data_IF_400944708211
#
_entry.id   IF_400944708211
#
_cell.length_a   1.000
_cell.length_b   1.000
_cell.length_c   1.000
_cell.angle_alpha   90.00
_cell.angle_beta   90.00
_cell.angle_gamma   90.00
#
_symmetry.space_group_name_H-M   'P 1'
#
loop_
_entity.id
_entity.type
_entity.pdbx_description
1 polymer ?
#
# COMPACT_ATOMS: atom_id res chain seq x y z
N UNK A 1 47.06 43.06 71.40
CA UNK A 1 47.09 41.77 69.92
C UNK A 1 45.80 42.02 69.55
N UNK A 2 46.07 42.95 68.45
CA UNK A 2 44.78 43.04 67.21
C UNK A 2 44.43 41.54 66.24
N UNK A 3 43.69 41.10 66.34
CA UNK A 3 42.70 41.05 65.45
C UNK A 3 42.80 40.92 63.85
N UNK A 4 43.95 40.26 62.72
CA UNK A 4 44.38 40.59 61.30
C UNK A 4 43.59 39.49 61.04
N UNK A 5 42.38 39.14 60.06
CA UNK A 5 42.05 37.93 59.47
C UNK A 5 40.60 37.57 58.72
N UNK A 6 39.79 39.18 59.03
CA UNK A 6 38.30 38.96 58.58
C UNK A 6 38.31 39.20 57.46
N UNK A 7 39.40 39.55 56.52
CA UNK A 7 39.62 40.49 55.40
C UNK A 7 39.84 39.21 54.09
N UNK A 8 39.75 38.28 54.52
CA UNK A 8 40.76 37.46 53.75
C UNK A 8 39.70 35.95 53.32
N UNK A 9 38.64 35.64 54.35
CA UNK A 9 37.29 34.76 54.34
C UNK A 9 36.45 35.85 52.92
N UNK A 10 36.32 37.17 52.84
CA UNK A 10 34.99 37.30 52.13
C UNK A 10 35.69 37.79 50.78
N UNK A 11 36.81 37.12 50.75
CA UNK A 11 37.34 37.49 48.89
C UNK A 11 37.35 35.69 48.54
N UNK A 12 37.40 35.12 49.26
CA UNK A 12 37.25 33.49 48.97
C UNK A 12 35.98 33.31 48.54
N UNK A 13 34.66 33.27 49.50
CA UNK A 13 33.26 33.38 49.02
C UNK A 13 32.72 33.75 47.44
N UNK A 14 33.27 35.55 47.85
CA UNK A 14 33.50 35.58 46.40
C UNK A 14 33.45 34.82 44.87
N UNK A 15 34.94 33.96 45.31
CA UNK A 15 35.49 33.38 44.16
C UNK A 15 34.68 32.09 43.84
N UNK A 16 34.22 31.32 45.12
CA UNK A 16 33.73 30.02 45.07
C UNK A 16 32.20 30.28 44.46
N UNK A 17 31.54 31.66 44.54
CA UNK A 17 30.31 32.01 43.89
C UNK A 17 30.40 32.23 42.46
N UNK A 18 31.38 32.64 42.15
CA UNK A 18 31.70 33.37 40.73
C UNK A 18 31.85 31.74 39.96
N UNK A 19 33.18 30.78 40.27
CA UNK A 19 33.22 29.89 39.58
C UNK A 19 31.72 29.20 39.74
N UNK A 20 31.04 28.48 41.15
CA UNK A 20 30.08 28.16 41.13
C UNK A 20 28.45 28.52 40.27
N UNK A 21 28.19 29.47 40.08
CA UNK A 21 27.71 30.21 38.96
C UNK A 21 28.19 30.21 37.60
N UNK A 22 29.71 30.12 37.06
CA UNK A 22 30.27 29.40 35.98
C UNK A 22 30.31 28.54 35.37
N UNK A 23 30.56 27.53 36.11
CA UNK A 23 30.16 26.15 36.53
C UNK A 23 28.69 25.97 35.81
N UNK A 24 28.00 26.27 36.66
CA UNK A 24 26.20 26.20 36.20
C UNK A 24 26.02 26.68 35.03
N UNK A 25 26.15 27.72 34.19
CA UNK A 25 26.03 28.49 33.02
C UNK A 25 26.94 27.71 31.92
N UNK A 26 27.87 26.95 32.71
CA UNK A 26 28.80 26.32 31.41
C UNK A 26 27.42 24.76 31.11
N UNK A 27 27.21 24.28 32.33
CA UNK A 27 26.25 23.25 32.18
C UNK A 27 24.97 23.29 31.72
N UNK A 28 24.51 24.12 31.78
CA UNK A 28 23.14 25.16 31.27
C UNK A 28 23.25 24.98 29.71
N UNK A 29 24.24 25.97 29.25
CA UNK A 29 24.98 25.71 27.71
C UNK A 29 24.73 24.65 26.88
N UNK A 30 25.75 23.76 27.59
CA UNK A 30 26.00 22.15 27.48
C UNK A 30 24.50 21.54 27.16
N UNK A 31 23.37 21.68 27.97
CA UNK A 31 22.32 21.25 27.88
C UNK A 31 21.15 21.91 26.72
N UNK A 32 21.27 22.39 26.75
CA UNK A 32 20.77 23.52 25.65
C UNK A 32 20.85 23.45 24.18
N UNK A 33 22.16 23.00 23.92
CA UNK A 33 22.68 22.82 22.91
C UNK A 33 22.22 20.86 22.69
N UNK A 34 22.21 20.00 23.42
CA UNK A 34 21.76 18.91 23.21
C UNK A 34 20.50 18.87 23.26
N UNK A 35 19.58 20.09 23.98
CA UNK A 35 18.36 19.76 23.90
C UNK A 35 17.67 20.20 22.35
N UNK A 36 18.82 21.05 21.71
CA UNK A 36 18.06 21.76 19.89
C UNK A 36 18.45 21.06 19.64
N UNK A 37 19.47 19.86 19.20
CA UNK A 37 19.64 19.15 18.56
C UNK A 37 18.75 17.76 18.42
N UNK A 38 18.40 17.58 19.69
CA UNK A 38 17.30 16.33 19.93
C UNK A 38 15.76 16.92 19.26
N UNK A 39 15.64 17.96 19.24
CA UNK A 39 14.31 18.60 18.48
C UNK A 39 14.65 18.81 17.16
N UNK A 40 16.05 18.96 16.63
CA UNK A 40 15.91 19.15 15.51
C UNK A 40 15.89 17.65 14.61
N UNK A 41 16.86 16.40 15.41
CA UNK A 41 16.45 15.29 15.39
C UNK A 41 15.23 13.99 15.63
N UNK A 42 14.32 15.03 16.23
CA UNK A 42 12.67 14.25 16.00
C UNK A 42 11.83 15.30 14.99
N UNK A 43 12.28 16.62 14.83
CA UNK A 43 11.44 17.08 13.79
C UNK A 43 11.54 16.31 12.70
N UNK A 44 12.91 15.99 11.97
CA UNK A 44 13.37 15.61 10.71
C UNK A 44 13.11 14.02 10.60
N UNK A 45 12.98 12.96 12.19
CA UNK A 45 12.26 12.13 11.91
C UNK A 45 10.77 12.23 11.93
N UNK A 46 10.24 12.90 11.99
CA UNK A 46 8.72 12.92 11.72
C UNK A 46 8.68 13.63 10.49
N UNK A 47 9.20 14.20 9.90
CA UNK A 47 9.11 14.70 8.43
C UNK A 47 9.56 13.50 7.73
N UNK A 48 10.90 12.47 7.87
CA UNK A 48 11.01 11.22 7.58
C UNK A 48 9.74 10.66 7.26
N UNK A 49 9.45 10.37 8.59
CA UNK A 49 7.97 9.35 8.80
C UNK A 49 6.53 9.74 7.90
N UNK A 50 6.32 11.40 7.62
CA UNK A 50 5.63 11.55 7.09
C UNK A 50 5.97 11.58 4.93
N UNK A 51 7.10 11.42 4.78
CA UNK A 51 7.59 11.26 3.35
C UNK A 51 6.22 9.96 3.16
N UNK A 52 6.87 8.84 4.02
CA UNK A 52 6.27 7.38 3.50
C UNK A 52 4.71 7.25 3.39
N UNK A 53 3.91 8.61 4.56
CA UNK A 53 2.51 8.70 4.02
C UNK A 53 1.97 9.02 2.65
N UNK A 54 2.85 10.19 2.53
CA UNK A 54 2.77 10.63 1.15
C UNK A 54 2.97 9.61 -0.03
N UNK A 55 4.23 8.97 0.46
CA UNK A 55 4.44 8.11 -0.93
C UNK A 55 3.44 6.96 -0.78
N UNK A 56 2.90 6.59 0.42
CA UNK A 56 1.19 5.96 0.32
C UNK A 56 0.15 6.27 -0.86
N UNK A 57 0.27 7.44 -0.77
CA UNK A 57 -0.98 7.77 -0.89
C UNK A 57 -0.95 8.32 -2.77
N UNK A 58 0.29 8.35 -2.78
CA UNK A 58 0.59 8.33 -4.38
C UNK A 58 0.38 6.43 -4.95
N UNK A 59 1.08 5.68 -4.33
CA UNK A 59 0.32 4.37 -4.24
C UNK A 59 -1.23 3.73 -4.86
N UNK A 60 -1.59 4.28 -3.91
CA UNK A 60 -3.04 4.47 -3.68
C UNK A 60 -3.87 4.70 -5.42
N UNK A 61 -3.29 5.99 -5.41
CA UNK A 61 -3.60 6.74 -6.76
C UNK A 61 -3.00 5.56 -8.04
N UNK A 62 -2.22 5.10 -7.79
CA UNK A 62 -1.45 3.47 -8.75
C UNK A 62 -2.39 2.86 -8.81
N UNK A 63 -2.73 2.29 -7.61
CA UNK A 63 -3.75 0.86 -7.63
C UNK A 63 -5.41 1.42 -7.73
N UNK A 64 -5.82 2.72 -7.52
CA UNK A 64 -6.50 3.36 -8.04
C UNK A 64 -6.76 2.88 -9.58
N UNK A 65 -5.55 3.91 -10.17
CA UNK A 65 -5.57 3.72 -11.88
C UNK A 65 -5.99 2.49 -12.39
N UNK A 66 -4.79 1.37 -12.21
CA UNK A 66 -4.80 0.21 -12.50
C UNK A 66 -6.13 -0.64 -11.86
N UNK A 67 -7.15 -0.26 -11.18
CA UNK A 67 -8.31 -1.08 -10.77
C UNK A 67 -9.32 -0.64 -11.43
N UNK A 68 -9.38 0.47 -12.22
CA UNK A 68 -10.88 1.13 -12.91
C UNK A 68 -11.45 0.39 -13.69
N UNK A 69 -10.85 -0.41 -14.23
CA UNK A 69 -11.17 -1.05 -15.65
C UNK A 69 -12.02 -2.60 -14.99
N UNK A 70 -11.27 -3.21 -13.89
CA UNK A 70 -12.00 -4.56 -14.01
C UNK A 70 -13.29 -4.73 -13.64
N UNK A 71 -13.30 -5.82 -15.11
CA UNK A 71 -14.44 -6.42 -15.81
C UNK A 71 -15.36 -6.18 -17.22
N UNK A 72 -14.54 -5.01 -17.42
CA UNK A 72 -15.14 -4.25 -18.40
C UNK A 72 -14.60 -4.55 -20.00
N UNK A 73 -13.75 -5.75 -20.08
CA UNK A 73 -13.05 -6.37 -21.19
C UNK A 73 -12.34 -7.53 -20.59
N UNK A 74 -12.49 -8.09 -22.03
CA UNK A 74 -11.49 -9.51 -22.03
C UNK A 74 -10.46 -9.60 -21.75
N UNK A 75 -9.19 -8.67 -21.61
CA UNK A 75 -8.03 -8.22 -21.61
C UNK A 75 -8.41 -7.77 -20.06
N UNK A 76 -7.59 -8.01 -18.94
CA UNK A 76 -7.45 -7.63 -17.06
C UNK A 76 -6.89 -6.23 -17.45
N UNK A 77 -6.35 -5.29 -18.13
CA UNK A 77 -6.07 -4.12 -17.92
C UNK A 77 -6.15 -3.02 -19.23
N UNK A 78 -7.23 -2.76 -18.96
CA UNK A 78 -7.58 -1.69 -20.18
C UNK A 78 -7.26 -0.25 -19.61
N UNK A 79 -6.75 -0.12 -18.30
CA UNK A 79 -6.08 1.41 -17.42
C UNK A 79 -5.48 2.24 -18.41
N UNK A 80 -4.36 1.65 -19.33
CA UNK A 80 -3.59 2.41 -20.10
C UNK A 80 -4.47 3.06 -20.88
N UNK A 81 -5.54 2.82 -21.82
CA UNK A 81 -6.86 3.70 -22.44
C UNK A 81 -7.21 5.23 -22.00
N UNK A 82 -7.55 4.69 -20.41
CA UNK A 82 -8.00 5.76 -19.41
C UNK A 82 -7.26 6.75 -18.50
N UNK A 83 -5.91 6.43 -18.64
CA UNK A 83 -4.81 7.18 -17.33
C UNK A 83 -4.53 8.26 -18.13
N UNK A 84 -4.42 9.28 -19.19
CA UNK A 84 -4.59 10.09 -20.02
C UNK A 84 -5.98 10.93 -20.05
N UNK A 85 -7.34 10.63 -19.74
CA UNK A 85 -8.56 11.02 -18.89
C UNK A 85 -8.30 11.71 -17.21
N UNK A 86 -7.33 10.54 -16.37
CA UNK A 86 -7.22 10.60 -15.33
C UNK A 86 -6.23 11.82 -15.07
N UNK A 87 -5.64 12.26 -15.62
CA UNK A 87 -4.41 12.96 -15.91
C UNK A 87 -3.20 12.82 -15.73
N UNK A 88 -3.11 11.27 -15.81
CA UNK A 88 -1.38 10.64 -15.63
C UNK A 88 -0.96 11.38 -17.13
N UNK A 89 0.37 11.22 -17.71
CA UNK A 89 1.28 11.60 -18.39
C UNK A 89 1.66 10.19 -18.68
N UNK A 90 2.15 10.07 -20.11
CA UNK A 90 3.17 9.03 -20.37
C UNK A 90 4.28 9.48 -21.06
N UNK A 91 5.36 9.11 -20.38
CA UNK A 91 6.88 9.81 -20.21
C UNK A 91 7.79 8.81 -21.03
N UNK A 92 7.55 7.37 -20.63
CA UNK A 92 8.06 6.39 -21.57
C UNK A 92 8.07 5.02 -21.57
N UNK A 93 7.76 4.29 -22.33
CA UNK A 93 8.11 2.65 -22.25
C UNK A 93 6.56 2.16 -21.62
N UNK A 94 5.50 2.77 -22.16
CA UNK A 94 4.42 2.28 -21.56
C UNK A 94 4.24 2.79 -19.77
N UNK A 95 5.28 3.87 -19.49
CA UNK A 95 5.22 4.01 -18.12
C UNK A 95 4.71 5.54 -17.79
N UNK A 96 3.39 5.60 -17.07
CA UNK A 96 2.86 7.11 -16.69
C UNK A 96 3.06 7.56 -15.17
N UNK A 97 2.97 8.68 -15.64
CA UNK A 97 3.71 9.48 -14.21
C UNK A 97 2.71 10.67 -13.31
N UNK A 98 2.04 10.80 -12.28
CA UNK A 98 1.52 11.88 -11.94
C UNK A 98 2.35 12.21 -10.71
N UNK A 99 1.95 13.76 -10.58
CA UNK A 99 2.95 13.96 -9.57
C UNK A 99 1.71 14.92 -9.12
N UNK A 100 1.28 15.05 -7.97
CA UNK A 100 0.59 16.03 -6.58
C UNK A 100 1.15 15.97 -5.77
N UNK A 101 0.50 17.42 -5.27
CA UNK A 101 0.87 18.48 -3.99
C UNK A 101 -0.28 17.89 -2.96
N UNK A 102 0.30 16.88 -1.66
CA UNK A 102 -1.11 16.93 -0.48
C UNK A 102 -1.24 18.36 -0.30
N UNK A 103 -2.98 18.29 0.08
CA UNK A 103 -3.42 19.51 0.79
C UNK A 103 -3.08 19.47 2.42
N UNK A 104 -2.39 20.67 2.47
CA UNK A 104 -2.58 21.45 4.07
C UNK A 104 -0.72 20.62 4.41
N UNK A 105 0.21 20.42 3.26
CA UNK A 105 1.63 20.01 3.86
C UNK A 105 2.64 20.06 2.63
N UNK A 106 3.51 21.51 2.55
CA UNK A 106 4.48 21.54 1.47
C UNK A 106 4.99 20.47 0.99
N UNK A 107 4.60 19.25 0.59
CA UNK A 107 5.15 17.94 0.53
C UNK A 107 4.34 17.82 -1.00
N UNK A 108 4.73 16.84 -1.82
CA UNK A 108 4.14 16.60 -3.15
C UNK A 108 4.52 14.76 -3.30
N UNK A 109 3.98 13.86 -4.10
CA UNK A 109 4.13 12.63 -4.60
C UNK A 109 4.63 12.53 -5.92
N UNK A 110 5.56 11.72 -6.47
CA UNK A 110 5.68 11.37 -7.88
C UNK A 110 4.94 9.99 -8.17
N UNK A 111 4.16 9.23 -8.49
CA UNK A 111 3.46 8.23 -9.06
C UNK A 111 4.04 7.65 -10.13
N UNK A 112 4.81 6.36 -10.33
CA UNK A 112 5.04 5.86 -11.65
C UNK A 112 4.25 4.62 -11.71
N UNK A 113 3.56 4.46 -12.65
CA UNK A 113 2.76 3.48 -13.39
C UNK A 113 3.43 2.48 -14.43
N UNK A 114 4.45 1.54 -14.51
CA UNK A 114 5.23 0.91 -15.53
C UNK A 114 4.11 -0.54 -15.86
N UNK A 115 3.96 -0.89 -17.13
CA UNK A 115 3.62 -2.01 -17.46
C UNK A 115 4.88 -2.70 -18.05
N UNK A 116 5.17 -3.71 -17.41
CA UNK A 116 6.42 -4.76 -17.64
C UNK A 116 5.88 -5.28 -19.48
N UNK A 117 7.07 -5.24 -19.86
CA UNK A 117 7.48 -5.68 -20.92
C UNK A 117 7.05 -6.89 -21.55
N UNK A 118 7.09 -7.72 -20.27
CA UNK A 118 6.89 -9.16 -19.97
C UNK A 118 6.28 -9.69 -20.51
N UNK A 119 5.52 -10.82 -20.98
CA UNK A 119 4.31 -11.74 -21.68
C UNK A 119 2.94 -11.55 -20.93
N UNK A 120 3.35 -10.99 -19.66
CA UNK A 120 1.62 -11.06 -18.30
C UNK A 120 1.32 -10.06 -19.07
N UNK A 121 1.89 -8.69 -18.93
CA UNK A 121 1.45 -6.73 -18.58
C UNK A 121 1.23 -6.90 -17.36
N UNK A 122 2.17 -7.31 -16.61
CA UNK A 122 2.19 -6.81 -15.22
C UNK A 122 1.88 -5.23 -14.48
N UNK A 123 1.37 -4.49 -13.95
CA UNK A 123 1.67 -3.21 -13.32
C UNK A 123 2.58 -2.93 -12.54
N UNK A 124 3.45 -2.36 -12.34
CA UNK A 124 4.42 -2.12 -11.23
C UNK A 124 3.98 -0.62 -10.51
N UNK A 125 4.03 -0.55 -9.55
CA UNK A 125 3.57 0.67 -9.27
C UNK A 125 4.79 1.07 -8.35
N UNK A 126 5.20 2.60 -8.52
CA UNK A 126 6.35 3.15 -8.03
C UNK A 126 6.18 4.87 -7.44
N UNK A 127 6.50 4.93 -6.64
CA UNK A 127 5.69 6.23 -5.76
C UNK A 127 7.28 6.91 -4.95
N UNK A 128 6.93 8.46 -5.13
CA UNK A 128 8.16 8.71 -3.94
C UNK A 128 7.12 9.81 -3.36
N UNK A 129 7.46 9.79 -2.36
CA UNK A 129 6.61 10.79 -1.35
C UNK A 129 8.14 11.48 -0.72
N UNK A 130 7.54 12.96 -1.10
CA UNK A 130 8.80 14.00 -1.05
C UNK A 130 8.17 14.96 -0.25
N UNK A 131 8.42 15.29 1.28
CA UNK A 131 8.41 16.62 2.35
C UNK A 131 9.81 17.32 2.64
N UNK A 132 9.03 18.60 3.12
CA UNK A 132 9.78 19.54 2.99
C UNK A 132 10.59 19.16 4.83
N UNK A 133 11.39 19.53 5.00
CA UNK A 133 11.77 19.93 6.45
C UNK A 133 12.43 21.01 6.65
N UNK A 134 12.53 21.79 8.02
CA UNK A 134 13.36 22.96 8.06
C UNK A 134 14.38 22.89 9.35
N UNK A 135 15.33 22.75 8.80
CA UNK A 135 16.42 22.40 10.21
C UNK A 135 16.88 23.87 11.25
N UNK A 136 17.52 23.67 11.80
CA UNK A 136 17.68 24.21 13.09
C UNK A 136 17.83 25.62 13.15
N UNK A 137 19.02 25.98 11.98
CA UNK A 137 19.18 27.06 11.12
C UNK A 137 18.35 27.58 10.25
N UNK A 138 17.05 27.26 9.77
CA UNK A 138 16.39 27.82 8.77
C UNK A 138 16.70 26.93 7.31
N UNK A 139 17.42 26.52 7.22
CA UNK A 139 17.84 26.19 5.81
C UNK A 139 16.33 24.85 5.70
N UNK A 140 15.52 25.16 4.80
CA UNK A 140 14.86 24.02 3.73
C UNK A 140 15.99 22.58 3.35
N UNK A 141 15.36 21.75 3.48
CA UNK A 141 16.11 20.12 2.92
C UNK A 141 14.59 19.72 2.33
N UNK A 142 14.71 18.76 1.46
CA UNK A 142 13.66 17.58 1.12
C UNK A 142 14.15 16.71 1.64
N UNK A 143 13.41 15.81 1.95
CA UNK A 143 13.44 14.40 2.07
C UNK A 143 12.45 13.86 1.94
N UNK A 144 12.68 12.65 1.09
CA UNK A 144 12.07 11.73 -0.18
C UNK A 144 11.99 10.32 0.62
N UNK A 145 10.80 9.31 0.14
CA UNK A 145 11.12 7.84 0.77
C UNK A 145 10.29 7.31 -0.77
N UNK A 146 10.93 6.20 -1.27
CA UNK A 146 10.50 5.49 -2.23
C UNK A 146 9.56 4.48 -1.78
N UNK A 147 8.81 3.83 -2.57
CA UNK A 147 7.49 2.46 -2.26
C UNK A 147 7.49 2.34 -3.58
N UNK A 148 7.60 0.66 -4.03
CA UNK A 148 7.71 0.18 -5.03
C UNK A 148 6.76 -1.39 -4.80
N UNK A 149 5.34 -1.33 -5.85
CA UNK A 149 4.42 -2.58 -5.60
C UNK A 149 4.40 -2.83 -6.85
N UNK A 150 4.84 -4.09 -6.50
CA UNK A 150 4.59 -5.16 -8.19
C UNK A 150 3.22 -5.69 -7.91
N UNK A 151 2.55 -5.74 -8.33
CA UNK A 151 0.85 -6.36 -9.04
C UNK A 151 1.02 -7.98 -9.04
N UNK A 152 -0.19 -8.63 -8.77
CA UNK A 152 0.22 -10.00 -9.62
C UNK A 152 -1.26 -9.78 -10.63
N UNK A 153 -1.09 -10.27 -11.12
CA UNK A 153 -2.68 -10.87 -11.75
C UNK A 153 -3.00 -11.97 -11.16
N UNK A 154 -4.15 -11.96 -10.39
CA UNK A 154 -5.23 -13.35 -9.65
C UNK A 154 -6.22 -13.10 -10.41
N UNK A 155 -6.36 -14.28 -11.39
CA UNK A 155 -8.12 -15.06 -11.29
C UNK A 155 -9.11 -14.50 -10.42
N UNK A 156 -9.97 -13.98 -9.78
CA UNK A 156 -10.79 -13.92 -9.19
C UNK A 156 -12.15 -14.48 -9.96
N UNK A 157 -12.15 -16.12 -9.55
CA UNK A 157 -13.49 -16.41 -10.10
C UNK A 157 -14.26 -16.64 -9.19
N UNK A 158 -15.79 -16.14 -9.36
CA UNK A 158 -16.70 -16.28 -8.44
C UNK A 158 -17.08 -17.53 -9.21
N UNK A 159 -16.46 -18.59 -8.73
CA UNK A 159 -16.63 -19.87 -9.13
C UNK A 159 -17.54 -20.72 -7.80
N UNK A 160 -18.42 -21.55 -8.57
CA UNK A 160 -19.05 -22.12 -7.09
C UNK A 160 -17.83 -23.51 -6.85
N UNK A 161 -17.70 -24.11 -7.47
CA UNK A 161 -16.58 -25.58 -7.14
C UNK A 161 -15.22 -24.89 -7.69
N UNK A 162 -14.34 -24.93 -6.81
CA UNK A 162 -12.79 -24.44 -7.11
C UNK A 162 -11.83 -25.72 -7.07
N UNK A 163 -11.64 -25.72 -7.91
CA UNK A 163 -10.57 -27.23 -7.67
C UNK A 163 -9.40 -26.45 -8.11
N UNK A 164 -8.17 -27.57 -7.26
CA UNK A 164 -6.88 -27.16 -7.10
C UNK A 164 -6.05 -28.32 -7.71
N UNK A 165 -6.33 -29.73 -7.31
CA UNK A 165 -6.20 -30.63 -8.38
C UNK A 165 -7.09 -31.66 -9.00
N UNK A 166 -7.82 -32.19 -8.89
CA UNK A 166 -8.96 -33.37 -9.63
C UNK A 166 -9.88 -33.45 -8.74
N UNK A 167 -11.41 -32.85 -9.65
CA UNK A 167 -12.86 -33.65 -9.15
C UNK A 167 -13.00 -34.92 -10.03
N UNK A 168 -13.27 -35.40 -9.79
CA UNK A 168 -13.46 -37.38 -10.55
C UNK A 168 -15.08 -37.32 -10.12
N UNK A 169 -16.18 -37.08 -11.39
CA UNK A 169 -16.97 -37.71 -11.04
C UNK A 169 -17.21 -38.59 -11.30
N UNK A 170 -17.70 -39.74 -11.37
CA UNK A 170 -18.71 -41.11 -11.54
C UNK A 170 -19.75 -41.20 -10.90
N UNK A 171 -20.99 -42.21 -11.80
CA UNK A 171 -21.68 -42.98 -10.80
C UNK A 171 -22.98 -42.25 -10.73
N UNK A 172 -23.24 -40.88 -12.25
CA UNK A 172 -24.65 -40.15 -11.61
C UNK A 172 -24.34 -38.75 -11.17
N UNK A 173 -23.25 -38.32 -10.91
CA UNK A 173 -22.73 -37.08 -10.12
C UNK A 173 -23.74 -35.89 -10.47
N UNK A 174 -24.21 -35.13 -9.85
CA UNK A 174 -24.71 -33.72 -10.62
C UNK A 174 -24.25 -32.35 -9.63
N UNK A 175 -23.66 -31.25 -10.84
CA UNK A 175 -23.21 -29.98 -10.18
C UNK A 175 -24.28 -29.19 -10.79
N UNK A 176 -24.92 -28.40 -9.72
CA UNK A 176 -25.67 -27.18 -10.20
C UNK A 176 -25.79 -26.00 -9.34
N UNK A 177 -26.76 -24.89 -9.90
CA UNK A 177 -26.97 -24.09 -9.17
C UNK A 177 -27.94 -23.81 -8.56
N UNK A 178 -27.80 -23.12 -7.39
CA UNK A 178 -29.50 -22.94 -6.55
C UNK A 178 -29.40 -21.26 -5.93
N UNK A 179 -30.25 -20.93 -6.46
CA UNK A 179 -31.05 -19.84 -5.37
C UNK A 179 -32.01 -19.58 -4.94
N UNK A 180 -32.16 -19.38 -3.44
CA UNK A 180 -32.71 -19.37 -2.44
C UNK A 180 -33.56 -18.14 -2.64
N UNK A 181 -33.24 -16.76 -3.37
CA UNK A 181 -33.95 -15.94 -2.96
C UNK A 181 -34.68 -15.33 -4.35
N UNK A 182 -34.53 -16.38 -5.55
CA UNK A 182 -34.98 -16.59 -6.86
C UNK A 182 -36.22 -17.31 -6.64
N UNK A 183 -37.56 -17.28 -6.75
CA UNK A 183 -38.94 -17.69 -6.91
C UNK A 183 -38.77 -18.31 -8.34
N UNK A 184 -38.38 -18.29 -9.44
CA UNK A 184 -38.10 -18.88 -10.35
C UNK A 184 -36.93 -20.28 -10.39
N UNK A 185 -36.00 -19.87 -9.52
CA UNK A 185 -35.15 -21.05 -9.08
C UNK A 185 -35.31 -21.67 -8.13
N UNK A 186 -36.08 -21.67 -7.00
CA UNK A 186 -36.36 -21.94 -6.05
C UNK A 186 -37.95 -22.42 -5.40
N UNK A 187 -38.32 -23.45 -5.05
CA UNK A 187 -39.33 -23.21 -4.61
C UNK A 187 -39.66 -23.40 -3.26
N UNK A 188 -39.92 -21.71 -3.08
CA UNK A 188 -40.19 -21.51 -1.67
C UNK A 188 -39.24 -21.36 -0.96
N UNK A 189 -38.09 -21.08 -1.45
CA UNK A 189 -36.69 -20.89 -1.24
C UNK A 189 -36.08 -22.61 -0.81
N UNK A 190 -36.99 -23.48 -1.73
CA UNK A 190 -35.99 -24.79 -1.48
C UNK A 190 -35.67 -25.14 -2.42
N UNK A 191 -34.31 -25.61 -2.76
CA UNK A 191 -33.68 -26.63 -3.93
C UNK A 191 -35.08 -27.72 -4.69
N UNK A 192 -35.02 -27.19 -6.12
CA UNK A 192 -36.04 -27.92 -6.77
C UNK A 192 -35.17 -28.41 -7.93
N UNK A 193 -35.43 -29.73 -8.29
CA UNK A 193 -34.56 -30.13 -9.20
C UNK A 193 -35.13 -30.15 -10.57
N UNK A 194 -36.28 -29.77 -10.69
CA UNK A 194 -37.03 -29.48 -11.87
C UNK A 194 -36.57 -27.86 -12.34
N UNK A 195 -36.07 -27.52 -11.59
CA UNK A 195 -35.70 -25.92 -11.72
C UNK A 195 -34.01 -25.43 -11.76
N UNK A 196 -33.10 -25.58 -12.52
CA UNK A 196 -31.76 -25.67 -12.89
C UNK A 196 -31.26 -24.86 -13.86
N UNK A 197 -30.67 -24.33 -13.25
CA UNK A 197 -29.17 -23.43 -13.95
C UNK A 197 -28.34 -23.38 -14.24
N UNK A 198 -27.83 -22.84 -15.75
CA UNK A 198 -26.34 -23.00 -15.75
C UNK A 198 -25.78 -21.31 -15.75
N UNK A 199 -25.91 -20.36 -14.55
CA UNK A 199 -25.49 -19.58 -14.58
C UNK A 199 -24.31 -19.33 -13.25
N UNK A 200 -23.45 -20.84 -12.91
CA UNK A 200 -22.47 -20.83 -12.40
C UNK A 200 -21.11 -21.71 -13.34
N UNK A 201 -20.38 -21.46 -12.64
CA UNK A 201 -18.79 -21.44 -13.15
C UNK A 201 -18.39 -22.71 -12.55
N UNK A 202 -17.59 -23.32 -12.91
CA UNK A 202 -16.60 -24.31 -12.42
C UNK A 202 -15.14 -23.85 -12.83
N UNK A 203 -13.95 -23.84 -12.10
CA UNK A 203 -13.26 -23.47 -12.15
C UNK A 203 -11.73 -24.15 -11.44
N UNK A 204 -10.68 -24.26 -12.07
CA UNK A 204 -9.69 -25.39 -12.42
C UNK A 204 -8.72 -24.30 -11.88
N UNK A 205 -7.46 -24.21 -10.96
CA UNK A 205 -6.29 -23.36 -10.33
C UNK A 205 -5.17 -23.80 -11.54
N UNK A 206 -5.11 -25.44 -11.69
CA UNK A 206 -4.15 -25.51 -11.65
C UNK A 206 -3.81 -25.77 -13.35
N UNK A 207 -2.51 -25.44 -14.02
CA UNK A 207 -2.23 -25.46 -15.37
C UNK A 207 -1.51 -27.01 -15.59
N UNK A 208 -2.48 -27.64 -15.33
CA UNK A 208 -1.57 -29.36 -15.29
C UNK A 208 -2.36 -29.83 -16.88
N UNK A 209 -1.30 -30.29 -17.63
CA UNK A 209 -1.79 -30.98 -18.55
C UNK A 209 -2.40 -32.05 -18.89
N UNK A 210 -3.66 -32.53 -17.31
CA UNK A 210 -4.16 -33.49 -17.11
C UNK A 210 -5.93 -32.51 -17.15
N UNK A 211 -6.84 -33.26 -17.48
CA UNK A 211 -7.95 -32.40 -17.44
C UNK A 211 -8.82 -32.63 -15.78
N UNK A 212 -8.59 -31.55 -14.74
CA UNK A 212 -8.67 -31.49 -13.67
C UNK A 212 -9.74 -31.49 -13.28
N UNK A 213 -10.87 -31.63 -14.40
CA UNK A 213 -12.38 -32.03 -14.24
C UNK A 213 -12.42 -33.57 -14.94
N UNK A 214 -12.64 -34.28 -14.59
CA UNK A 214 -13.20 -35.88 -15.11
C UNK A 214 -14.71 -36.01 -15.20
N UNK A 215 -15.34 -36.53 -16.07
CA UNK A 215 -16.63 -36.81 -16.25
C UNK A 215 -16.91 -38.58 -16.86
N UNK A 216 -17.28 -38.76 -15.92
CA UNK A 216 -17.54 -40.62 -16.14
C UNK A 216 -18.85 -40.95 -15.94
N UNK A 217 -19.35 -41.99 -16.98
CA UNK A 217 -20.32 -42.51 -16.87
C UNK A 217 -21.82 -41.09 -16.96
N UNK A 218 -22.98 -41.12 -16.33
CA UNK A 218 -23.99 -40.23 -16.26
C UNK A 218 -23.66 -39.29 -15.31
N UNK A 219 -22.67 -38.45 -15.50
CA UNK A 219 -22.53 -37.71 -14.68
C UNK A 219 -22.75 -35.88 -15.71
N UNK A 220 -23.32 -35.40 -14.90
CA UNK A 220 -24.32 -34.08 -15.43
C UNK A 220 -23.38 -32.73 -14.65
N UNK A 221 -23.23 -31.74 -15.24
CA UNK A 221 -22.71 -30.55 -15.32
C UNK A 221 -23.66 -29.45 -15.97
N UNK A 222 -24.39 -28.59 -15.42
CA UNK A 222 -25.11 -27.93 -15.60
C UNK A 222 -24.21 -26.04 -15.34
N UNK A 223 -22.94 -26.23 -16.01
CA UNK A 223 -22.81 -25.00 -15.46
C UNK A 223 -21.56 -24.48 -17.04
N UNK A 224 -20.80 -23.56 -16.83
CA UNK A 224 -19.93 -23.13 -17.81
C UNK A 224 -18.63 -23.45 -17.18
N UNK A 225 -17.99 -24.15 -17.79
CA UNK A 225 -16.61 -24.63 -17.90
C UNK A 225 -15.58 -23.78 -18.29
N UNK A 226 -14.54 -23.04 -17.42
CA UNK A 226 -13.95 -22.34 -17.50
C UNK A 226 -12.38 -22.86 -17.44
N UNK A 227 -11.89 -23.64 -17.78
CA UNK A 227 -10.33 -23.85 -17.85
C UNK A 227 -9.50 -22.97 -18.32
#
# INVERSE_FOLDING_TARGET
MPRRTLRAGQGVVILACLIGTLVISLMLVGMLLTVENENAMASRSQAWNRSLVVAEAGIEEGLALVNQNVGTSTTLTNWPSTATSDGWTLISNNTYHIQRQMSGDPGYYDAYVSVGGDSNNIPTITSTGTVVWTGPTGATNLLSRTVRVTTTCSTFTQSGPLVLADINMSGGGLIDGYDSQDPSLSSNGQYDPSLITANFNVTVLTNNLNPAVSLGGSALIHAHVNV
#
